data_IF_076518406177
#
_entry.id   IF_076518406177
#
_cell.length_a   1.000
_cell.length_b   1.000
_cell.length_c   1.000
_cell.angle_alpha   90.00
_cell.angle_beta   90.00
_cell.angle_gamma   90.00
#
_symmetry.space_group_name_H-M   'P 1'
#
loop_
_entity.id
_entity.type
_entity.pdbx_description
1 polymer ?
#
# COMPACT_ATOMS: atom_id res chain seq x y z
N UNK A 1 27.30 38.40 -31.07
CA UNK A 1 27.30 39.66 -31.20
C UNK A 1 25.69 39.92 -30.86
N UNK A 2 25.47 39.44 -29.32
CA UNK A 2 25.85 40.14 -27.62
C UNK A 2 25.27 39.45 -27.02
N UNK A 3 25.87 38.53 -26.01
CA UNK A 3 25.86 38.64 -24.70
C UNK A 3 24.84 40.03 -23.75
N UNK A 4 24.28 39.19 -22.50
CA UNK A 4 23.83 39.97 -21.58
C UNK A 4 22.14 38.97 -21.44
N UNK A 5 21.76 38.41 -20.33
CA UNK A 5 21.96 39.28 -18.76
C UNK A 5 22.14 38.02 -17.56
N UNK A 6 23.07 37.26 -16.88
CA UNK A 6 23.27 37.29 -16.02
C UNK A 6 22.89 37.72 -14.59
N UNK A 7 21.65 37.64 -14.42
CA UNK A 7 21.34 38.19 -13.11
C UNK A 7 21.50 37.51 -11.64
N UNK A 8 22.76 37.60 -10.90
CA UNK A 8 22.69 37.37 -10.04
C UNK A 8 21.83 37.39 -8.95
N UNK A 9 20.79 36.85 -8.03
CA UNK A 9 19.94 36.98 -6.69
C UNK A 9 21.44 36.19 -6.14
N UNK A 10 22.20 37.02 -4.90
CA UNK A 10 22.88 37.12 -3.58
C UNK A 10 21.75 37.28 -2.93
N UNK A 11 20.79 35.71 -2.40
CA UNK A 11 19.93 36.14 -1.34
C UNK A 11 20.62 35.66 -0.13
N UNK A 12 20.89 36.68 0.55
CA UNK A 12 21.62 37.16 2.00
C UNK A 12 21.44 36.00 3.05
N UNK A 13 22.25 34.60 3.06
CA UNK A 13 21.95 33.60 4.06
C UNK A 13 22.02 34.55 5.59
N UNK A 14 20.82 35.18 6.68
CA UNK A 14 21.10 35.51 7.85
C UNK A 14 20.96 34.11 8.54
N UNK A 15 22.59 34.28 8.99
CA UNK A 15 22.85 33.35 10.00
C UNK A 15 21.84 33.46 10.76
N UNK A 16 21.60 31.97 11.50
CA UNK A 16 20.55 32.18 12.66
C UNK A 16 22.12 31.33 13.73
N UNK A 17 21.93 31.91 14.86
CA UNK A 17 22.76 31.63 15.75
C UNK A 17 22.12 29.82 16.60
N UNK A 18 23.12 29.12 16.25
CA UNK A 18 22.48 27.87 16.85
C UNK A 18 23.33 28.04 18.14
N UNK A 19 22.49 27.91 19.15
CA UNK A 19 22.73 27.43 20.79
C UNK A 19 22.68 26.04 21.12
N UNK A 20 23.54 26.09 21.99
CA UNK A 20 23.92 24.30 21.99
C UNK A 20 23.50 24.04 23.55
N UNK A 21 22.07 23.49 23.30
CA UNK A 21 21.04 22.74 24.10
C UNK A 21 22.18 21.50 25.32
N UNK A 22 22.73 22.11 26.28
CA UNK A 22 23.46 21.01 26.58
C UNK A 22 22.05 20.14 27.12
N UNK A 23 22.28 19.08 26.60
CA UNK A 23 22.00 17.64 27.41
C UNK A 23 22.07 16.82 28.67
N UNK A 24 22.19 17.60 29.20
CA UNK A 24 22.36 16.83 30.67
C UNK A 24 21.99 15.10 30.27
N UNK A 25 23.16 13.92 29.93
CA UNK A 25 22.56 12.56 30.47
C UNK A 25 22.51 12.56 32.10
N UNK A 26 21.46 11.72 32.19
CA UNK A 26 21.14 10.87 33.48
C UNK A 26 21.44 9.86 33.08
N UNK A 27 22.35 9.15 33.98
CA UNK A 27 22.33 7.65 33.98
C UNK A 27 21.32 7.05 35.23
N UNK A 28 20.34 6.59 34.50
CA UNK A 28 19.07 5.69 34.74
C UNK A 28 19.77 4.24 34.68
N UNK A 29 20.18 3.60 36.37
CA UNK A 29 20.97 2.53 36.45
C UNK A 29 19.67 1.61 36.67
N UNK A 30 20.06 0.80 35.53
CA UNK A 30 19.03 0.01 35.01
C UNK A 30 19.79 -1.40 35.77
N UNK A 31 19.05 -2.05 36.94
CA UNK A 31 18.82 -3.00 37.36
C UNK A 31 19.17 -4.67 36.54
N UNK A 32 19.99 -5.05 36.49
CA UNK A 32 19.98 -6.04 35.78
C UNK A 32 18.94 -7.66 36.58
N UNK A 33 18.25 -8.08 35.59
CA UNK A 33 17.58 -9.16 36.07
C UNK A 33 18.00 -10.00 35.34
N UNK A 34 18.86 -10.99 35.63
CA UNK A 34 19.18 -12.68 34.41
C UNK A 34 17.96 -13.29 34.84
N UNK A 35 17.33 -13.53 33.74
CA UNK A 35 16.45 -14.12 33.30
C UNK A 35 16.84 -14.58 32.59
N UNK A 36 17.76 -15.85 33.16
CA UNK A 36 18.03 -16.88 32.30
C UNK A 36 17.19 -17.36 31.16
N UNK A 37 16.90 -17.22 29.92
CA UNK A 37 15.91 -17.73 28.99
C UNK A 37 16.92 -18.37 28.45
N UNK A 38 16.69 -19.78 28.63
CA UNK A 38 17.42 -20.72 27.58
C UNK A 38 16.88 -20.30 26.29
N UNK A 39 17.48 -20.29 25.62
CA UNK A 39 17.29 -19.94 23.70
C UNK A 39 17.74 -21.36 23.26
N UNK A 40 16.47 -22.24 22.74
CA UNK A 40 16.63 -22.97 21.33
C UNK A 40 17.10 -22.62 20.82
N UNK A 41 18.44 -22.95 19.84
CA UNK A 41 18.50 -22.00 18.84
C UNK A 41 17.53 -22.86 17.42
N UNK A 42 16.29 -23.07 17.49
CA UNK A 42 15.60 -22.79 16.55
C UNK A 42 16.47 -22.46 15.21
N UNK A 43 16.89 -23.31 13.93
CA UNK A 43 17.93 -22.93 13.43
C UNK A 43 16.61 -22.80 12.48
N UNK A 44 15.93 -21.41 12.49
CA UNK A 44 15.02 -21.02 11.61
C UNK A 44 15.94 -20.32 10.75
N UNK A 45 15.62 -21.55 8.96
CA UNK A 45 16.13 -20.44 8.12
C UNK A 45 15.75 -19.31 7.76
N UNK A 46 16.10 -18.19 7.97
CA UNK A 46 15.59 -16.83 7.46
C UNK A 46 15.09 -16.98 6.50
N UNK A 47 13.85 -16.63 6.10
CA UNK A 47 13.56 -16.44 4.73
C UNK A 47 13.54 -15.16 4.49
N UNK A 48 14.60 -15.18 2.99
CA UNK A 48 15.08 -13.63 3.12
C UNK A 48 13.83 -12.15 2.34
N UNK A 49 13.82 -11.23 3.34
CA UNK A 49 12.99 -10.44 3.40
C UNK A 49 12.46 -10.24 1.49
N UNK A 50 13.22 -10.29 0.93
CA UNK A 50 12.12 -10.13 -0.78
C UNK A 50 11.41 -11.43 -0.83
N UNK A 51 11.21 -12.30 -0.52
CA UNK A 51 10.67 -13.75 -0.46
C UNK A 51 9.51 -13.32 -0.24
N UNK A 52 8.83 -12.29 1.06
CA UNK A 52 7.51 -12.00 1.37
C UNK A 52 7.19 -10.75 0.49
N UNK A 53 6.09 -10.45 0.48
CA UNK A 53 5.28 -9.76 -0.14
C UNK A 53 5.40 -8.44 1.09
N UNK A 54 5.51 -8.13 2.49
CA UNK A 54 5.88 -6.90 2.74
C UNK A 54 7.33 -6.70 2.72
N UNK A 55 8.29 -7.19 2.94
CA UNK A 55 9.41 -7.55 2.79
C UNK A 55 9.84 -7.32 1.25
N UNK A 56 9.56 -7.38 -0.14
CA UNK A 56 9.76 -6.92 -1.08
C UNK A 56 9.46 -5.05 -1.05
N UNK A 57 8.01 -5.07 -0.68
CA UNK A 57 7.63 -3.85 -0.14
C UNK A 57 8.65 -2.58 0.59
N UNK A 58 9.37 -3.16 1.74
CA UNK A 58 10.24 -2.36 2.42
C UNK A 58 11.53 -2.49 1.77
N UNK A 59 11.87 -3.53 0.92
CA UNK A 59 13.56 -3.31 -0.19
C UNK A 59 12.74 -2.07 -0.95
N UNK A 60 11.93 -2.23 -1.82
CA UNK A 60 11.65 -1.64 -2.79
C UNK A 60 11.66 -0.05 -2.33
N UNK A 61 10.98 0.60 -1.16
CA UNK A 61 10.90 1.46 -0.34
C UNK A 61 12.32 2.19 0.10
N UNK A 62 13.16 1.28 0.52
CA UNK A 62 14.34 1.55 1.14
C UNK A 62 15.17 2.01 -0.37
N UNK A 63 15.06 1.50 -1.30
CA UNK A 63 15.62 1.33 -2.50
C UNK A 63 15.63 3.21 -3.30
N UNK A 64 14.04 2.69 -2.89
CA UNK A 64 13.36 4.36 -3.49
C UNK A 64 14.28 5.18 -2.72
N UNK A 65 13.50 5.62 -1.14
CA UNK A 65 14.51 6.54 -0.54
C UNK A 65 15.60 6.68 -0.63
N UNK A 66 16.68 5.78 -0.64
CA UNK A 66 18.03 5.91 -1.16
C UNK A 66 18.29 6.79 -2.42
N UNK A 67 17.73 6.50 -3.55
CA UNK A 67 17.74 7.10 -4.69
C UNK A 67 16.98 8.49 -4.89
N UNK A 68 15.94 8.97 -4.20
CA UNK A 68 15.57 10.27 -3.57
C UNK A 68 16.18 10.72 -2.97
N UNK A 69 17.41 10.79 -1.95
CA UNK A 69 18.22 10.69 -0.82
C UNK A 69 19.43 11.51 -1.91
N UNK A 70 19.81 10.31 -2.59
CA UNK A 70 21.02 11.12 -4.04
C UNK A 70 20.69 11.94 -4.90
N UNK A 71 19.52 12.04 -5.44
CA UNK A 71 18.92 13.04 -6.53
C UNK A 71 19.09 14.39 -5.74
N UNK A 72 18.61 14.37 -4.20
CA UNK A 72 18.86 15.75 -3.23
C UNK A 72 20.25 16.32 -3.35
N UNK A 73 20.82 14.67 -2.63
CA UNK A 73 22.27 15.38 -3.11
C UNK A 73 23.03 15.98 -4.13
N UNK A 74 22.61 15.56 -5.23
CA UNK A 74 23.11 16.01 -6.23
C UNK A 74 22.02 17.43 -7.02
N UNK A 75 21.85 18.11 -6.00
CA UNK A 75 20.44 19.21 -6.33
C UNK A 75 19.29 18.99 -7.42
N UNK A 76 19.29 18.01 -7.96
CA UNK A 76 18.02 17.69 -8.67
C UNK A 76 16.97 17.29 -8.02
N UNK A 77 15.72 18.59 -8.08
CA UNK A 77 14.83 18.18 -7.40
C UNK A 77 13.74 17.20 -7.84
N UNK A 78 13.02 16.32 -6.85
CA UNK A 78 11.96 15.58 -7.71
C UNK A 78 10.70 16.23 -7.74
N UNK A 79 10.25 15.96 -8.68
CA UNK A 79 9.06 16.17 -9.12
C UNK A 79 8.09 15.24 -8.24
N UNK A 80 6.69 15.33 -8.25
CA UNK A 80 5.39 14.75 -7.16
C UNK A 80 5.38 13.61 -7.52
N UNK A 81 5.39 13.48 -9.67
CA UNK A 81 5.30 12.60 -10.47
C UNK A 81 5.99 11.72 -10.64
N UNK A 82 7.62 11.50 -10.02
CA UNK A 82 8.96 10.85 -10.32
C UNK A 82 9.04 10.02 -9.42
N UNK A 83 8.88 10.08 -7.90
CA UNK A 83 8.85 9.39 -7.50
C UNK A 83 7.82 8.00 -7.48
N UNK A 84 6.66 8.09 -8.16
CA UNK A 84 5.57 7.29 -8.48
C UNK A 84 6.84 6.53 -10.02
N UNK A 85 6.96 6.55 -10.68
CA UNK A 85 8.11 6.17 -11.49
C UNK A 85 9.12 5.35 -10.91
N UNK A 86 9.63 5.94 -9.71
CA UNK A 86 10.86 5.60 -9.32
C UNK A 86 10.10 4.19 -8.52
N UNK A 87 9.51 4.45 -7.92
CA UNK A 87 8.67 2.94 -7.21
C UNK A 87 8.47 2.09 -8.37
N UNK A 88 7.74 2.29 -9.27
CA UNK A 88 7.31 1.50 -10.39
C UNK A 88 8.99 0.75 -10.95
N UNK A 89 9.77 1.08 -11.62
CA UNK A 89 11.34 1.10 -12.01
C UNK A 89 11.19 -0.07 -10.42
N UNK A 90 11.89 0.55 -9.51
CA UNK A 90 12.68 -0.47 -8.84
C UNK A 90 11.84 -1.85 -8.10
N UNK A 91 10.31 -1.62 -8.04
CA UNK A 91 9.60 -2.52 -7.96
C UNK A 91 10.09 -3.15 -9.03
N UNK A 92 10.00 -3.45 -10.42
CA UNK A 92 9.92 -4.43 -11.66
C UNK A 92 11.68 -4.83 -11.61
N UNK A 93 12.46 -4.06 -11.18
CA UNK A 93 13.85 -4.38 -10.67
C UNK A 93 13.96 -5.61 -9.71
N UNK A 94 13.60 -5.37 -8.02
CA UNK A 94 13.48 -6.19 -7.80
C UNK A 94 11.94 -7.42 -7.68
N UNK A 95 11.49 -7.21 -8.62
CA UNK A 95 10.52 -8.38 -9.30
C UNK A 95 11.41 -9.21 -10.36
N UNK A 96 12.31 -8.92 -11.04
CA UNK A 96 13.16 -10.04 -11.23
C UNK A 96 13.92 -10.88 -10.57
N UNK A 97 14.64 -9.84 -9.18
CA UNK A 97 15.56 -10.59 -8.44
C UNK A 97 14.78 -11.78 -7.36
N UNK A 98 13.40 -11.60 -7.45
CA UNK A 98 12.75 -12.85 -6.63
C UNK A 98 13.04 -14.20 -6.85
N UNK A 99 13.22 -14.59 -8.48
CA UNK A 99 13.13 -15.78 -8.65
C UNK A 99 14.56 -16.15 -8.35
N UNK A 100 15.15 -15.22 -8.69
CA UNK A 100 16.67 -15.58 -8.20
C UNK A 100 17.11 -16.05 -6.50
N UNK A 101 17.03 -14.80 -5.77
CA UNK A 101 17.33 -15.19 -4.70
C UNK A 101 15.97 -15.80 -3.82
N UNK A 102 14.55 -16.22 -4.16
CA UNK A 102 13.85 -16.92 -3.73
C UNK A 102 13.46 -17.94 -4.55
N UNK A 103 14.74 -19.25 -3.86
CA UNK A 103 14.40 -20.80 -4.68
C UNK A 103 13.30 -21.35 -4.06
N UNK A 104 12.40 -20.34 -3.61
CA UNK A 104 11.07 -20.79 -2.97
C UNK A 104 10.40 -22.53 -4.06
N UNK A 105 10.98 -23.50 -4.01
CA UNK A 105 10.46 -24.50 -5.05
C UNK A 105 9.15 -24.24 -5.47
N UNK A 106 9.05 -24.06 -6.97
CA UNK A 106 8.49 -23.03 -7.80
C UNK A 106 6.72 -24.27 -7.61
N UNK A 107 7.27 -25.54 -7.18
CA UNK A 107 5.79 -26.45 -6.78
C UNK A 107 4.42 -26.27 -6.06
N UNK A 108 4.99 -24.79 -5.30
CA UNK A 108 3.83 -24.84 -4.67
C UNK A 108 2.46 -23.93 -5.14
N UNK A 109 3.27 -22.79 -6.38
CA UNK A 109 2.27 -21.95 -6.66
C UNK A 109 2.11 -22.18 -8.37
N UNK A 110 2.61 -23.42 -8.96
CA UNK A 110 1.77 -23.69 -10.39
C UNK A 110 0.92 -24.60 -10.10
N UNK A 111 0.43 -24.79 -8.84
CA UNK A 111 -1.32 -24.69 -9.01
C UNK A 111 -2.03 -24.30 -9.66
N UNK A 112 -2.18 -24.31 -10.82
CA UNK A 112 -2.53 -23.80 -12.16
C UNK A 112 -4.32 -23.30 -11.66
N UNK A 113 -4.10 -21.81 -11.42
CA UNK A 113 -5.49 -20.92 -11.37
C UNK A 113 -7.18 -21.54 -12.09
N UNK A 114 -6.76 -22.71 -12.94
CA UNK A 114 -8.24 -23.10 -13.49
C UNK A 114 -8.44 -23.87 -12.95
N UNK A 115 -8.08 -24.54 -11.77
CA UNK A 115 -8.52 -25.59 -10.74
C UNK A 115 -9.21 -24.78 -9.69
N UNK A 116 -9.21 -23.69 -9.73
CA UNK A 116 -10.67 -23.62 -8.41
C UNK A 116 -12.18 -24.04 -9.01
N UNK A 117 -12.76 -24.44 -8.13
CA UNK A 117 -14.02 -24.68 -8.50
C UNK A 117 -15.37 -23.55 -9.03
N UNK A 118 -15.37 -24.01 -10.36
CA UNK A 118 -15.91 -22.42 -10.86
C UNK A 118 -17.04 -22.15 -10.48
N UNK A 119 -17.76 -22.19 -9.24
CA UNK A 119 -19.19 -22.41 -8.88
C UNK A 119 -19.54 -20.70 -8.59
N UNK A 120 -18.93 -20.00 -8.32
CA UNK A 120 -19.32 -18.68 -8.06
C UNK A 120 -18.56 -17.34 -8.60
N UNK A 121 -17.89 -18.08 -9.28
CA UNK A 121 -17.31 -16.38 -10.81
C UNK A 121 -17.85 -15.86 -11.45
N UNK A 122 -19.19 -16.75 -12.37
CA UNK A 122 -20.01 -16.27 -13.22
C UNK A 122 -20.76 -15.19 -12.92
N UNK A 123 -21.02 -14.89 -12.11
CA UNK A 123 -22.26 -14.01 -11.23
C UNK A 123 -21.76 -12.63 -10.96
N UNK A 124 -20.53 -12.75 -10.64
CA UNK A 124 -19.55 -11.25 -10.17
C UNK A 124 -18.96 -10.50 -11.44
N UNK A 125 -18.51 -10.86 -12.36
CA UNK A 125 -18.45 -10.80 -14.26
C UNK A 125 -19.61 -10.25 -14.76
N UNK A 126 -20.52 -10.73 -14.53
CA UNK A 126 -21.81 -10.46 -15.20
C UNK A 126 -21.86 -9.01 -14.70
N UNK A 127 -22.19 -9.03 -13.47
CA UNK A 127 -22.53 -7.58 -12.70
C UNK A 127 -21.61 -6.79 -12.97
N UNK A 128 -20.17 -6.81 -13.28
CA UNK A 128 -19.35 -5.52 -13.52
C UNK A 128 -19.57 -5.31 -14.99
N UNK A 129 -19.73 -5.89 -15.94
CA UNK A 129 -19.63 -5.54 -17.42
C UNK A 129 -21.13 -4.73 -17.59
N UNK A 130 -22.59 -5.08 -17.04
CA UNK A 130 -23.34 -4.42 -16.74
C UNK A 130 -23.54 -3.39 -16.14
N UNK A 131 -23.02 -3.12 -14.61
CA UNK A 131 -22.75 -1.41 -14.38
C UNK A 131 -21.73 -0.78 -15.04
N UNK A 132 -20.83 -1.44 -15.73
CA UNK A 132 -20.14 -0.84 -16.43
C UNK A 132 -21.26 0.14 -17.98
N UNK A 133 -21.66 -0.56 -18.46
CA UNK A 133 -22.43 -0.15 -19.94
C UNK A 133 -23.52 0.76 -19.36
N UNK A 134 -24.52 0.63 -18.13
CA UNK A 134 -25.38 1.78 -17.18
C UNK A 134 -24.80 2.57 -17.40
N UNK A 135 -23.11 2.74 -16.78
CA UNK A 135 -22.25 3.87 -16.78
C UNK A 135 -22.09 5.05 -17.55
N UNK A 136 -21.36 4.11 -18.45
CA UNK A 136 -21.36 4.80 -19.79
C UNK A 136 -22.96 5.96 -20.55
N UNK A 137 -23.69 4.97 -20.25
CA UNK A 137 -25.15 5.41 -20.91
C UNK A 137 -25.27 6.59 -20.38
N UNK A 138 -25.16 6.46 -19.08
CA UNK A 138 -25.46 7.82 -18.35
C UNK A 138 -24.67 9.14 -18.01
N UNK A 139 -23.58 8.82 -18.62
CA UNK A 139 -22.91 9.94 -18.53
C UNK A 139 -22.42 10.24 -19.92
N UNK A 140 -23.57 9.58 -20.98
CA UNK A 140 -23.32 10.13 -22.45
C UNK A 140 -25.04 10.87 -22.32
N UNK A 141 -25.60 10.57 -21.28
CA UNK A 141 -26.90 11.45 -20.99
C UNK A 141 -26.87 13.17 -20.48
N UNK A 142 -25.93 13.18 -19.45
CA UNK A 142 -25.73 14.45 -19.07
C UNK A 142 -24.50 15.29 -19.65
N UNK A 143 -25.31 16.31 -20.66
CA UNK A 143 -24.36 17.67 -21.12
C UNK A 143 -23.89 18.48 -20.25
N UNK A 144 -24.15 18.37 -19.31
CA UNK A 144 -23.34 19.41 -17.76
C UNK A 144 -23.08 18.89 -16.99
N UNK A 145 -22.28 19.81 -15.63
CA UNK A 145 -21.41 19.22 -14.95
C UNK A 145 -22.57 19.16 -13.67
N UNK A 146 -23.60 20.04 -13.96
CA UNK A 146 -24.63 19.81 -12.83
C UNK A 146 -25.53 18.65 -12.81
N UNK A 147 -25.67 17.89 -14.00
CA UNK A 147 -26.11 16.76 -14.15
C UNK A 147 -25.21 15.63 -13.96
N UNK A 148 -24.46 15.66 -13.54
CA UNK A 148 -23.10 14.35 -12.58
C UNK A 148 -23.45 14.76 -11.71
N UNK A 149 -23.07 15.76 -11.14
CA UNK A 149 -23.58 16.19 -9.45
C UNK A 149 -24.35 15.36 -9.31
N UNK A 150 -25.71 15.76 -9.10
CA UNK A 150 -26.64 15.08 -8.63
C UNK A 150 -27.06 13.71 -9.00
N UNK A 151 -25.93 13.25 -10.21
CA UNK A 151 -26.48 11.40 -10.13
C UNK A 151 -25.70 10.36 -9.13
N UNK A 152 -24.39 11.64 -9.36
CA UNK A 152 -23.62 11.08 -7.84
C UNK A 152 -23.79 10.91 -6.77
N UNK A 153 -24.55 11.75 -5.99
CA UNK A 153 -25.51 11.75 -4.45
C UNK A 153 -26.46 10.79 -4.59
N UNK A 154 -27.09 10.95 -5.99
CA UNK A 154 -28.41 9.68 -5.99
C UNK A 154 -27.46 8.16 -5.76
N UNK A 155 -26.68 7.63 -6.39
CA UNK A 155 -25.76 7.09 -6.70
C UNK A 155 -24.90 6.53 -5.29
N UNK A 156 -25.01 7.66 -4.69
CA UNK A 156 -24.11 7.49 -3.09
C UNK A 156 -25.56 6.72 -2.28
N UNK A 157 -26.17 7.62 -2.74
CA UNK A 157 -27.30 7.34 -1.83
C UNK A 157 -28.35 5.67 -1.83
N UNK A 158 -27.80 5.39 -3.44
CA UNK A 158 -28.20 4.15 -3.36
C UNK A 158 -27.50 3.06 -2.84
N UNK A 159 -26.27 3.65 -2.91
CA UNK A 159 -25.07 2.65 -2.11
C UNK A 159 -25.01 2.01 -0.42
N UNK A 160 -25.69 3.60 0.43
CA UNK A 160 -25.90 3.48 1.76
C UNK A 160 -26.65 2.41 1.84
N UNK A 161 -27.89 2.59 1.41
CA UNK A 161 -29.14 1.19 1.50
C UNK A 161 -28.80 -0.01 1.20
N UNK A 162 -27.94 -0.09 0.35
CA UNK A 162 -27.33 -1.91 0.09
C UNK A 162 -26.27 -2.20 1.50
N UNK A 163 -25.60 -1.46 2.35
CA UNK A 163 -24.96 -1.60 2.79
C UNK A 163 -25.44 -1.25 4.14
N UNK A 164 -26.94 -0.98 4.76
CA UNK A 164 -27.95 -1.74 5.59
C UNK A 164 -27.67 -2.89 5.88
N UNK A 165 -26.95 -3.60 6.81
CA UNK A 165 -26.91 -4.87 6.98
C UNK A 165 -28.23 -5.58 7.08
N UNK A 166 -28.83 -6.31 6.95
CA UNK A 166 -30.30 -6.60 6.93
C UNK A 166 -30.14 -7.76 8.93
N UNK A 167 -30.51 -7.11 9.72
CA UNK A 167 -30.46 -7.67 10.80
C UNK A 167 -31.84 -8.46 10.78
N UNK A 168 -32.48 -9.62 9.86
CA UNK A 168 -33.65 -10.03 9.82
C UNK A 168 -33.16 -11.56 11.03
N UNK A 169 -34.01 -11.52 12.14
CA UNK A 169 -34.02 -12.14 13.17
C UNK A 169 -33.65 -13.72 12.81
N UNK A 170 -32.97 -14.64 13.12
CA UNK A 170 -32.76 -15.65 13.64
C UNK A 170 -33.56 -15.62 14.83
N UNK A 171 -35.18 -16.06 14.62
CA UNK A 171 -35.75 -16.45 15.75
C UNK A 171 -35.92 -18.32 16.14
N UNK A 172 -34.61 -19.13 16.57
CA UNK A 172 -34.58 -20.09 17.30
C UNK A 172 -35.69 -21.03 17.55
N UNK A 173 -36.42 -21.73 16.74
CA UNK A 173 -37.59 -22.31 17.83
C UNK A 173 -37.37 -23.42 17.95
N UNK A 174 -36.49 -24.60 19.24
CA UNK A 174 -35.81 -25.61 19.49
C UNK A 174 -36.07 -25.69 20.65
N UNK A 175 -36.99 -25.86 21.35
CA UNK A 175 -36.94 -26.46 22.35
C UNK A 175 -38.28 -27.76 22.99
N UNK A 176 -38.41 -28.38 22.67
CA UNK A 176 -39.48 -29.45 22.85
C UNK A 176 -38.62 -30.86 22.48
N UNK A 177 -38.12 -31.68 23.56
CA UNK A 177 -37.76 -33.10 23.22
C UNK A 177 -37.73 -33.51 25.00
N UNK A 178 -38.76 -33.89 25.33
CA UNK A 178 -39.22 -35.71 25.87
C UNK A 178 -38.33 -36.39 26.74
N UNK A 179 -38.57 -36.53 28.37
CA UNK A 179 -38.79 -37.26 28.87
C UNK A 179 -39.71 -38.08 29.46
N UNK A 180 -39.77 -39.02 29.45
CA UNK A 180 -40.86 -40.55 29.49
C UNK A 180 -40.86 -41.65 29.01
#
# INVERSE_FOLDING_TARGET
IETKKEELIEAEVKEVPIVPAEVKEVPAEVKEVPAEVKEVPAEVKEVPEICTFKGIRRVVMKRVWAEADQLELEGKPMLIGDFGKLVTEKWAEVKKEVPTVCKLESDIFTADPSKVPSEKQSEKEKSKEEIKKEFDETVSSCETVACLEKKIVELKKQREQLDEPSTEASADPSEKDSVD
#
